data_IF_139872405473
#
_entry.id   IF_139872405473
#
_cell.length_a   1.000
_cell.length_b   1.000
_cell.length_c   1.000
_cell.angle_alpha   90.00
_cell.angle_beta   90.00
_cell.angle_gamma   90.00
#
_symmetry.space_group_name_H-M   'P 1'
#
loop_
_entity.id
_entity.type
_entity.pdbx_description
1 polymer ?
#
# COMPACT_ATOMS: atom_id res chain seq x y z
N UNK A 1 -30.90 3.98 20.81
CA UNK A 1 -29.79 4.53 20.31
C UNK A 1 -28.82 4.08 19.68
N UNK A 2 -28.17 3.07 19.97
CA UNK A 2 -27.00 1.83 19.70
C UNK A 2 -27.34 1.31 18.09
N UNK A 3 -28.78 0.94 17.92
CA UNK A 3 -29.48 0.32 16.98
C UNK A 3 -29.25 1.48 15.74
N UNK A 4 -29.37 2.62 15.93
CA UNK A 4 -29.55 3.98 15.31
C UNK A 4 -27.98 4.08 14.80
N UNK A 5 -27.16 3.98 15.72
CA UNK A 5 -25.57 4.16 15.58
C UNK A 5 -24.79 3.10 14.49
N UNK A 6 -25.30 2.01 14.49
CA UNK A 6 -24.70 0.76 13.83
C UNK A 6 -25.42 1.29 12.61
N UNK A 7 -26.51 1.40 12.69
CA UNK A 7 -26.98 1.66 11.11
C UNK A 7 -26.50 2.60 10.16
N UNK A 8 -26.18 3.62 10.77
CA UNK A 8 -25.58 4.24 9.99
C UNK A 8 -24.08 4.29 9.89
N UNK A 9 -23.52 3.38 10.45
CA UNK A 9 -22.10 2.54 10.27
C UNK A 9 -22.42 1.98 9.29
N UNK A 10 -23.04 0.96 9.14
CA UNK A 10 -23.53 -0.42 8.12
C UNK A 10 -23.56 0.88 6.49
N UNK A 11 -24.17 2.02 6.60
CA UNK A 11 -24.74 2.88 5.46
C UNK A 11 -23.66 3.36 5.04
N UNK A 12 -22.72 3.61 5.75
CA UNK A 12 -20.99 3.89 5.38
C UNK A 12 -20.08 3.10 4.82
N UNK A 13 -20.45 1.66 5.29
CA UNK A 13 -19.68 0.71 5.21
C UNK A 13 -20.16 0.35 3.72
N UNK A 14 -21.40 -0.03 3.37
CA UNK A 14 -22.20 -0.27 2.27
C UNK A 14 -21.90 0.91 1.06
N UNK A 15 -20.95 1.97 1.25
CA UNK A 15 -21.23 2.82 -0.04
C UNK A 15 -19.18 3.07 -0.12
N UNK A 16 -18.14 2.31 0.67
CA UNK A 16 -17.00 2.43 0.64
C UNK A 16 -16.30 0.92 -0.29
N UNK A 17 -15.41 1.61 -1.57
CA UNK A 17 -14.70 0.70 -2.03
C UNK A 17 -14.04 0.02 -1.89
N UNK A 18 -14.13 -1.48 -1.84
CA UNK A 18 -12.72 -2.29 -1.28
C UNK A 18 -12.01 -2.79 -2.65
N UNK A 19 -11.00 -2.70 -2.52
CA UNK A 19 -10.09 -3.34 -3.51
C UNK A 19 -9.15 -4.35 -3.22
N UNK A 20 -8.63 -5.33 -2.98
CA UNK A 20 -7.80 -6.13 -2.72
C UNK A 20 -6.57 -6.40 -3.64
N UNK A 21 -5.12 -6.76 -3.38
CA UNK A 21 -4.53 -7.07 -4.30
C UNK A 21 -4.75 -8.50 -4.73
N UNK A 22 -3.93 -9.12 -5.46
CA UNK A 22 -3.33 -10.79 -5.25
C UNK A 22 -2.97 -10.89 -4.32
N UNK A 23 -2.93 -12.31 -3.74
CA UNK A 23 -1.46 -12.48 -3.45
C UNK A 23 -0.24 -12.77 -3.65
N UNK A 24 0.76 -12.73 -3.62
CA UNK A 24 2.35 -13.08 -3.86
C UNK A 24 3.06 -13.72 -2.83
N UNK A 25 3.72 -14.24 -2.96
CA UNK A 25 4.74 -15.23 -2.40
C UNK A 25 6.45 -14.50 -2.64
N UNK A 26 6.80 -13.81 -1.33
CA UNK A 26 7.58 -12.98 -1.77
C UNK A 26 9.05 -13.86 -0.92
N UNK A 27 10.39 -13.95 -0.77
CA UNK A 27 11.41 -14.92 -0.82
C UNK A 27 11.89 -14.12 0.30
N UNK A 28 11.00 -13.80 1.09
CA UNK A 28 11.76 -12.35 2.50
C UNK A 28 11.02 -12.95 3.69
N UNK A 29 11.50 -13.02 4.47
CA UNK A 29 10.54 -13.50 5.84
C UNK A 29 9.88 -12.35 6.36
N UNK A 30 8.53 -12.12 6.89
CA UNK A 30 8.20 -11.43 7.28
C UNK A 30 8.33 -10.39 7.81
N UNK A 31 9.16 -10.44 8.98
CA UNK A 31 10.32 -9.28 10.05
C UNK A 31 10.81 -8.35 8.78
N UNK A 32 11.84 -9.42 7.53
CA UNK A 32 12.33 -8.20 7.29
C UNK A 32 11.39 -7.31 5.88
N UNK A 33 10.40 -7.83 5.75
CA UNK A 33 9.50 -7.51 5.03
C UNK A 33 9.19 -5.91 5.74
N UNK A 34 8.48 -6.28 6.94
CA UNK A 34 7.84 -5.11 7.61
C UNK A 34 9.07 -3.94 7.82
N UNK A 35 10.22 -4.35 8.40
CA UNK A 35 11.00 -3.28 8.75
C UNK A 35 11.06 -2.94 7.84
N UNK A 36 11.87 -3.25 6.09
CA UNK A 36 11.84 -2.83 4.86
C UNK A 36 9.94 -1.22 4.91
N UNK A 37 9.16 -1.74 5.31
CA UNK A 37 8.25 -1.09 4.90
C UNK A 37 7.43 0.27 6.61
N UNK A 38 8.32 -0.40 7.26
CA UNK A 38 8.19 0.06 8.91
C UNK A 38 8.37 1.83 8.75
N UNK A 39 9.13 2.44 7.91
CA UNK A 39 9.53 3.79 8.27
C UNK A 39 8.79 4.53 6.14
N UNK A 40 8.06 5.53 6.35
CA UNK A 40 7.60 5.81 5.24
C UNK A 40 8.54 6.81 4.06
N UNK A 41 10.08 6.96 4.91
CA UNK A 41 10.85 7.08 3.97
C UNK A 41 11.49 6.36 3.04
N UNK A 42 11.13 5.04 3.31
CA UNK A 42 12.04 3.94 2.66
C UNK A 42 11.08 4.40 0.98
N UNK A 43 9.57 4.59 1.26
CA UNK A 43 8.93 4.19 -0.13
C UNK A 43 9.30 5.16 -1.38
N UNK A 44 9.90 6.49 -0.73
CA UNK A 44 10.68 7.31 -1.61
C UNK A 44 11.42 7.14 -2.17
N UNK A 45 12.41 5.88 -2.28
CA UNK A 45 13.37 5.31 -2.56
C UNK A 45 13.14 4.31 -4.22
N UNK A 46 11.75 3.78 -3.68
CA UNK A 46 10.76 3.21 -4.81
C UNK A 46 11.04 3.81 -5.97
N UNK A 47 11.07 5.27 -6.03
CA UNK A 47 10.34 6.24 -7.14
C UNK A 47 11.48 6.61 -8.02
N UNK A 48 11.43 7.33 -9.29
CA UNK A 48 12.10 7.66 -10.00
C UNK A 48 12.22 9.13 -9.59
N UNK A 49 13.82 9.16 -10.19
CA UNK A 49 14.75 10.05 -9.33
C UNK A 49 14.02 11.87 -9.69
N UNK A 50 13.09 11.81 -10.84
CA UNK A 50 12.30 13.10 -10.78
C UNK A 50 11.32 13.31 -10.21
N UNK A 51 11.02 12.20 -9.94
CA UNK A 51 9.76 12.11 -9.04
C UNK A 51 10.05 12.21 -7.72
N UNK A 52 10.91 11.72 -7.20
CA UNK A 52 11.83 12.19 -5.51
C UNK A 52 11.51 13.31 -5.39
N UNK A 53 11.76 14.41 -6.18
CA UNK A 53 11.79 16.15 -5.73
C UNK A 53 10.34 16.53 -5.45
N UNK A 54 9.47 15.64 -5.71
CA UNK A 54 7.78 16.37 -5.57
C UNK A 54 7.03 15.69 -3.96
N UNK A 55 8.27 14.41 -3.40
CA UNK A 55 7.77 14.11 -2.51
C UNK A 55 8.39 14.18 -1.03
N UNK A 56 7.48 14.51 0.12
CA UNK A 56 7.98 14.60 1.03
C UNK A 56 7.65 13.52 2.06
N UNK A 57 8.57 13.03 2.64
CA UNK A 57 8.48 11.76 3.74
C UNK A 57 9.20 11.89 5.02
N UNK A 58 8.52 11.88 6.29
CA UNK A 58 9.02 11.48 7.43
C UNK A 58 9.04 9.81 7.76
N UNK A 59 9.23 9.79 8.94
CA UNK A 59 8.86 8.03 9.57
C UNK A 59 7.57 7.64 9.23
N UNK A 60 6.14 8.51 9.64
CA UNK A 60 5.46 8.01 9.95
C UNK A 60 3.84 8.43 8.90
N UNK A 61 4.66 9.30 7.69
CA UNK A 61 3.82 9.79 6.43
C UNK A 61 4.69 10.30 5.28
N UNK A 62 3.87 9.66 4.31
CA UNK A 62 4.53 10.23 3.28
C UNK A 62 3.47 11.60 2.33
N UNK A 63 3.67 12.43 1.49
CA UNK A 63 3.60 13.41 0.88
C UNK A 63 3.90 13.62 -0.66
N UNK A 64 2.84 13.98 -1.66
CA UNK A 64 3.05 14.20 -2.54
C UNK A 64 1.90 14.68 -3.63
N UNK A 65 2.67 14.82 -4.99
CA UNK A 65 1.36 15.34 -5.78
C UNK A 65 1.29 14.42 -7.06
N UNK A 66 0.05 13.73 -7.13
CA UNK A 66 -0.18 13.25 -7.98
C UNK A 66 -1.51 13.16 -9.40
N UNK A 67 -1.17 13.57 -10.23
CA UNK A 67 -1.79 13.93 -11.35
C UNK A 67 -2.75 15.42 -10.92
N UNK A 68 -1.77 15.96 -10.28
CA UNK A 68 -2.30 17.51 -10.32
C UNK A 68 -3.07 17.75 -8.29
N UNK A 69 -2.91 16.72 -8.03
CA UNK A 69 -3.47 16.72 -6.36
C UNK A 69 -2.74 16.83 -5.69
N UNK A 70 -2.46 16.92 -4.65
CA UNK A 70 -1.75 16.96 -3.47
C UNK A 70 -2.43 15.54 -2.72
N UNK A 71 -1.61 14.51 -2.44
CA UNK A 71 -1.94 13.31 -1.40
C UNK A 71 -0.76 12.84 -0.52
N UNK A 72 -1.63 12.89 0.68
CA UNK A 72 -0.69 12.49 1.56
C UNK A 72 -1.29 11.34 2.35
N UNK A 73 -0.52 10.55 2.67
CA UNK A 73 -0.65 9.25 3.31
C UNK A 73 0.43 9.35 4.83
N UNK A 74 -0.43 8.63 6.04
CA UNK A 74 0.04 8.58 7.12
C UNK A 74 -0.02 7.05 7.95
N UNK A 75 0.68 6.39 8.80
CA UNK A 75 0.96 5.40 9.39
C UNK A 75 -0.15 5.58 10.59
N UNK A 76 -1.30 4.77 9.86
CA UNK A 76 -2.55 4.71 11.41
C UNK A 76 -2.25 3.48 12.61
N UNK A 77 -1.83 2.60 12.31
CA UNK A 77 -1.36 1.30 13.39
C UNK A 77 0.06 0.69 12.47
N UNK A 78 0.67 0.02 13.14
CA UNK A 78 2.18 -0.25 12.95
C UNK A 78 1.50 -1.76 14.20
N UNK A 79 1.36 -3.49 13.25
CA UNK A 79 1.51 -4.24 14.47
C UNK A 79 2.61 -4.99 13.57
N UNK A 80 3.79 -5.27 14.48
CA UNK A 80 5.29 -5.75 14.72
C UNK A 80 4.86 -6.95 13.51
N UNK A 81 5.63 -7.08 12.21
CA UNK A 81 6.14 -8.08 11.84
C UNK A 81 4.22 -8.77 11.13
N UNK A 82 3.26 -8.31 11.14
CA UNK A 82 2.16 -8.19 10.83
C UNK A 82 1.45 -8.14 9.93
N UNK A 83 1.16 -6.44 9.88
CA UNK A 83 0.48 -5.68 9.12
C UNK A 83 1.08 -3.98 9.72
N UNK A 84 0.60 -3.41 8.42
CA UNK A 84 0.77 -1.98 9.00
C UNK A 84 -0.55 -1.25 7.81
N UNK A 85 -1.23 -0.58 8.56
CA UNK A 85 -2.26 0.69 8.35
C UNK A 85 -1.95 1.78 8.40
N UNK A 86 -2.56 1.95 6.70
CA UNK A 86 -2.44 3.52 6.83
C UNK A 86 -3.32 4.37 6.63
N UNK A 87 -3.42 5.64 6.36
CA UNK A 87 -4.62 5.85 6.37
C UNK A 87 -5.04 7.93 4.82
N UNK A 88 -5.05 8.36 4.80
CA UNK A 88 -5.06 9.19 3.91
C UNK A 88 -4.69 10.38 5.08
N UNK A 89 -3.96 11.07 4.67
CA UNK A 89 -3.59 12.14 5.20
C UNK A 89 -3.37 13.88 4.44
N UNK A 90 -4.65 14.23 3.71
CA UNK A 90 -4.79 14.83 2.97
C UNK A 90 -4.90 14.56 1.84
N UNK A 91 -6.43 14.54 0.97
CA UNK A 91 -6.59 13.78 -0.34
C UNK A 91 -7.65 13.96 -1.23
N UNK A 92 -7.96 14.16 -2.16
CA UNK A 92 -9.46 14.44 -2.70
C UNK A 92 -10.30 13.20 -2.20
N UNK A 93 -10.20 12.63 -1.83
CA UNK A 93 -11.13 11.44 -0.93
C UNK A 93 -10.84 10.53 0.00
N UNK A 94 -11.53 10.16 1.30
CA UNK A 94 -10.77 9.08 2.30
C UNK A 94 -10.61 8.02 2.25
N UNK A 95 -9.39 7.22 2.29
CA UNK A 95 -8.75 6.09 2.07
C UNK A 95 -8.20 5.50 2.97
N UNK A 96 -8.27 4.21 3.10
CA UNK A 96 -7.19 3.61 4.18
C UNK A 96 -6.46 1.89 3.48
N UNK A 97 -5.44 1.72 3.91
CA UNK A 97 -4.42 0.87 2.98
C UNK A 97 -3.95 0.13 3.92
N UNK A 98 -3.76 -0.88 4.07
CA UNK A 98 -3.71 -2.00 5.01
C UNK A 98 -2.24 -3.41 4.16
N UNK A 99 -0.97 -3.37 4.34
CA UNK A 99 -0.12 -4.21 4.17
C UNK A 99 0.05 -5.19 4.86
N UNK A 100 -0.37 -6.46 4.52
CA UNK A 100 -0.31 -7.79 5.64
C UNK A 100 0.90 -8.59 4.99
N UNK A 101 1.62 -8.85 6.04
CA UNK A 101 2.91 -10.00 6.13
C UNK A 101 2.90 -11.05 6.53
N UNK A 102 1.70 -11.75 5.99
CA UNK A 102 1.34 -13.55 6.68
C UNK A 102 2.74 -14.33 6.52
N UNK A 103 3.20 -15.48 7.54
CA UNK A 103 3.67 -15.94 7.24
C UNK A 103 3.24 -17.06 5.78
N UNK A 104 4.33 -17.30 5.30
CA UNK A 104 3.92 -18.16 3.86
C UNK A 104 4.10 -19.65 3.89
N UNK A 105 3.20 -20.72 3.83
CA UNK A 105 3.46 -22.26 4.10
C UNK A 105 4.83 -22.14 3.97
N UNK A 106 6.15 -21.87 3.07
CA UNK A 106 7.23 -22.27 3.18
C UNK A 106 8.03 -21.48 3.88
N UNK A 107 8.73 -22.00 4.63
CA UNK A 107 9.53 -21.38 5.72
C UNK A 107 10.30 -20.60 5.03
N UNK A 108 10.45 -19.09 6.14
CA UNK A 108 11.05 -17.94 5.17
C UNK A 108 10.86 -17.12 4.33
N UNK A 109 9.33 -17.24 4.09
CA UNK A 109 8.97 -16.70 3.02
C UNK A 109 7.78 -16.24 3.32
N UNK A 110 7.28 -15.11 2.84
CA UNK A 110 5.75 -14.30 3.41
C UNK A 110 4.84 -14.28 2.07
N UNK A 111 3.64 -14.62 2.75
CA UNK A 111 2.40 -14.25 1.73
C UNK A 111 1.84 -12.70 1.79
N UNK A 112 2.14 -12.13 0.61
CA UNK A 112 1.78 -10.56 1.24
C UNK A 112 0.70 -10.42 -0.32
N UNK A 113 0.26 -8.81 0.65
CA UNK A 113 -1.14 -8.43 0.38
C UNK A 113 -1.59 -7.01 0.84
N UNK A 114 -1.85 -6.27 -0.75
CA UNK A 114 -2.17 -5.01 0.02
C UNK A 114 -3.93 -5.04 -0.19
N UNK A 115 -4.63 -4.63 1.00
CA UNK A 115 -5.98 -4.33 0.72
C UNK A 115 -6.31 -2.68 1.19
N UNK A 116 -7.52 -2.11 0.02
CA UNK A 116 -7.60 -0.65 0.03
C UNK A 116 -9.08 -0.21 -0.10
N UNK A 117 -9.41 0.60 0.75
CA UNK A 117 -10.59 0.96 1.14
C UNK A 117 -10.66 2.82 1.28
N UNK A 118 -11.61 3.13 0.37
CA UNK A 118 -11.92 4.54 -0.36
C UNK A 118 -13.25 4.80 -0.77
N UNK A 119 -13.46 5.85 0.48
CA UNK A 119 -15.02 6.66 0.19
C UNK A 119 -15.18 7.13 -1.12
N UNK A 120 -15.57 6.17 -2.39
CA UNK A 120 -15.69 6.93 -3.54
C UNK A 120 -17.02 6.95 -4.18
N UNK A 121 -17.43 8.38 -4.73
CA UNK A 121 -18.72 8.06 -5.60
C UNK A 121 -18.45 7.50 -6.89
N UNK A 122 -19.73 7.16 -7.10
CA UNK A 122 -20.07 6.11 -8.01
C UNK A 122 -19.36 6.53 -10.07
N UNK A 123 -18.97 7.73 -10.10
CA UNK A 123 -18.28 8.47 -11.30
C UNK A 123 -16.88 8.01 -10.77
N UNK A 124 -16.38 8.32 -9.45
CA UNK A 124 -14.86 7.82 -9.18
C UNK A 124 -14.50 6.37 -9.39
N UNK A 125 -15.70 5.89 -8.54
CA UNK A 125 -15.62 4.40 -8.63
C UNK A 125 -15.32 3.80 -10.12
N UNK A 126 -16.30 4.20 -11.63
CA UNK A 126 -16.07 3.95 -12.56
C UNK A 126 -14.75 4.21 -12.99
N UNK A 127 -13.93 5.11 -12.94
CA UNK A 127 -13.03 5.61 -13.41
C UNK A 127 -11.62 4.82 -12.84
N UNK A 128 -11.95 4.88 -11.47
CA UNK A 128 -10.61 4.78 -10.31
C UNK A 128 -10.27 2.80 -10.47
N UNK A 129 -11.66 2.85 -10.20
CA UNK A 129 -11.33 1.15 -9.77
C UNK A 129 -10.71 0.06 -9.83
N UNK A 130 -10.69 0.30 -11.76
CA UNK A 130 -9.89 -0.97 -12.39
C UNK A 130 -8.54 -0.48 -12.57
N UNK A 131 -8.43 0.23 -12.18
CA UNK A 131 -6.56 1.21 -12.77
C UNK A 131 -6.09 1.31 -10.64
N UNK A 132 -6.80 1.48 -9.67
CA UNK A 132 -6.41 1.07 -8.30
C UNK A 132 -6.25 -0.12 -8.21
N UNK A 133 -6.99 -1.31 -8.70
CA UNK A 133 -6.72 -3.14 -8.55
C UNK A 133 -5.34 -2.98 -9.29
N UNK A 134 -5.02 -2.62 -10.67
CA UNK A 134 -4.11 -3.14 -11.28
C UNK A 134 -3.00 -2.29 -10.72
N UNK A 135 -3.00 -1.33 -9.90
CA UNK A 135 -2.12 -0.70 -9.12
C UNK A 135 -1.38 -1.23 -8.31
N UNK A 136 -2.65 -1.85 -7.36
CA UNK A 136 -2.43 -2.89 -6.48
C UNK A 136 -1.73 -4.16 -6.84
N UNK A 137 -2.13 -4.95 -7.62
CA UNK A 137 -1.57 -5.85 -8.51
C UNK A 137 0.10 -5.91 -8.80
N UNK A 138 0.31 -4.67 -8.89
CA UNK A 138 1.45 -4.92 -9.53
C UNK A 138 2.51 -4.29 -8.98
N UNK A 139 2.21 -3.32 -7.91
CA UNK A 139 3.09 -3.22 -6.72
C UNK A 139 3.29 -4.57 -5.77
N UNK A 140 2.42 -5.29 -5.65
CA UNK A 140 2.62 -6.75 -4.98
C UNK A 140 3.63 -7.90 -6.17
N UNK A 141 3.42 -7.90 -7.27
CA UNK A 141 3.95 -8.88 -8.31
C UNK A 141 5.21 -8.22 -8.60
N UNK A 142 5.50 -6.93 -8.12
CA UNK A 142 7.31 -6.68 -8.60
C UNK A 142 7.77 -6.88 -7.35
N UNK A 143 6.99 -6.55 -6.33
CA UNK A 143 7.89 -6.83 -4.60
C UNK A 143 8.15 -8.50 -4.93
N UNK A 144 7.85 -9.20 -5.27
CA UNK A 144 7.93 -10.73 -5.29
C UNK A 144 8.84 -11.06 -6.28
N UNK A 145 8.82 -10.58 -7.24
CA UNK A 145 9.45 -10.40 -8.71
C UNK A 145 11.16 -10.14 -8.07
N UNK A 146 10.74 -9.13 -7.57
CA UNK A 146 12.24 -8.58 -7.20
C UNK A 146 12.90 -9.31 -5.64
N UNK A 147 12.18 -9.77 -5.22
CA UNK A 147 12.54 -10.48 -4.19
C UNK A 147 13.53 -12.03 -4.47
N UNK A 148 13.18 -12.11 -5.51
CA UNK A 148 13.38 -13.47 -6.68
C UNK A 148 14.49 -13.17 -7.32
N UNK A 149 14.72 -11.72 -8.00
CA UNK A 149 16.09 -11.11 -8.37
C UNK A 149 15.16 -11.11 -9.96
N UNK A 150 14.18 -11.53 -10.31
CA UNK A 150 13.39 -10.37 -11.15
C UNK A 150 13.25 -8.88 -11.38
N UNK A 151 13.58 -8.72 -12.27
CA UNK A 151 13.19 -6.81 -12.20
C UNK A 151 12.31 -6.45 -13.29
N UNK A 152 11.24 -5.88 -12.82
CA UNK A 152 10.40 -5.50 -13.19
C UNK A 152 10.96 -3.86 -14.12
N UNK A 153 10.17 -3.98 -15.39
CA UNK A 153 11.23 -2.59 -15.88
C UNK A 153 11.34 -1.51 -14.87
N UNK A 154 12.47 -0.94 -15.03
CA UNK A 154 12.79 0.24 -14.37
C UNK A 154 13.02 0.56 -13.02
N UNK A 155 13.05 -1.17 -12.74
CA UNK A 155 13.37 -1.12 -11.24
C UNK A 155 14.95 -1.84 -11.08
N UNK A 156 15.18 -1.42 -9.79
CA UNK A 156 16.87 -1.43 -9.74
C UNK A 156 16.77 -1.78 -8.28
N UNK A 157 17.36 -3.39 -8.15
CA UNK A 157 16.78 -3.73 -6.50
C UNK A 157 18.08 -3.59 -5.83
N UNK A 158 19.03 -2.88 -6.19
CA UNK A 158 20.43 -2.12 -5.34
C UNK A 158 20.19 -1.51 -4.67
N UNK A 159 19.22 -0.22 -5.47
CA UNK A 159 18.71 0.53 -4.49
C UNK A 159 18.01 0.12 -3.35
N UNK A 160 17.01 -0.94 -3.37
CA UNK A 160 16.19 -1.23 -1.76
C UNK A 160 16.51 -2.55 -1.11
N UNK A 161 17.66 -3.16 -1.38
CA UNK A 161 18.86 -3.58 -0.67
C UNK A 161 18.47 -5.20 -0.82
N UNK A 162 17.88 -5.35 -2.16
CA UNK A 162 17.61 -6.81 -2.36
C UNK A 162 18.70 -7.62 -3.23
N UNK A 163 19.59 -6.33 -3.66
CA UNK A 163 21.04 -6.84 -4.64
C UNK A 163 22.20 -7.39 -4.66
N UNK A 164 22.10 -8.42 -2.84
CA UNK A 164 23.53 -9.08 -2.14
C UNK A 164 22.96 -10.49 -2.04
#
# INVERSE_FOLDING_TARGET
MEVFSCHLEQNRIAMATEIKSRHAIVSRQPYELYMGFVDMRNFVQFLPEDKKKEIEADYDSIRGTVQGFSVGVRVAERVPYSRIDFKDDGAPFSFSISMFFDPAPETGKTDFHIEFSAELNFMMKMLLGSKLQEALDKVVTSLADASEGRMPEGFDPSKYGFGK
#
